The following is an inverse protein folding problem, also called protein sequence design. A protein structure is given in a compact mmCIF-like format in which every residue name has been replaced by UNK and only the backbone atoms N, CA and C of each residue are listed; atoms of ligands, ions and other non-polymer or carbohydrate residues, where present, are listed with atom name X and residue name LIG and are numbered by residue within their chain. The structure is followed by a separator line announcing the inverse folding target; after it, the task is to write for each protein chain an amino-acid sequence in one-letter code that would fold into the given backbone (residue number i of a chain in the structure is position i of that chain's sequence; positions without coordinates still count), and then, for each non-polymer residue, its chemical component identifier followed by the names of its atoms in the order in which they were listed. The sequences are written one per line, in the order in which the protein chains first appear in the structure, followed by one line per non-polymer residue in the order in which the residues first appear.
data_IF_174509852255
#
_entry.id   IF_174509852255
#
_cell.length_a   1.000
_cell.length_b   1.000
_cell.length_c   1.000
_cell.angle_alpha   90.00
_cell.angle_beta   90.00
_cell.angle_gamma   90.00
#
_symmetry.space_group_name_H-M   'P 1'
#
loop_
_entity.id
_entity.type
_entity.pdbx_description
1 polymer ?
#
# COMPACT_ATOMS: atom_id res chain seq x y z
N UNK A 1 -51.32 58.20 28.64
CA UNK A 1 -49.50 57.92 28.52
C UNK A 1 -49.09 56.26 28.80
N UNK A 2 -50.16 55.64 29.60
CA UNK A 2 -49.73 53.90 29.60
C UNK A 2 -49.88 53.32 28.69
N UNK A 3 -50.39 53.64 27.49
CA UNK A 3 -50.39 52.60 26.49
C UNK A 3 -49.24 53.04 25.56
N UNK A 4 -48.24 53.74 25.78
CA UNK A 4 -46.72 54.64 25.20
C UNK A 4 -45.92 53.27 25.67
N UNK A 5 -46.39 53.32 27.25
CA UNK A 5 -45.22 52.46 27.97
C UNK A 5 -45.32 50.97 27.17
N UNK A 6 -46.21 50.47 27.45
CA UNK A 6 -46.91 49.20 26.78
C UNK A 6 -46.10 48.94 25.34
N UNK A 7 -46.75 49.39 24.66
CA UNK A 7 -46.10 49.26 23.23
C UNK A 7 -44.58 49.08 23.40
N UNK A 8 -43.98 50.12 23.93
CA UNK A 8 -42.90 50.38 23.78
C UNK A 8 -41.87 49.28 24.60
N UNK A 9 -42.43 48.16 25.30
CA UNK A 9 -41.84 47.32 26.19
C UNK A 9 -42.25 45.93 25.15
N UNK A 10 -43.16 45.68 24.47
CA UNK A 10 -43.35 44.84 23.52
C UNK A 10 -42.57 45.03 22.09
N UNK A 11 -42.11 46.02 21.77
CA UNK A 11 -41.17 46.19 20.60
C UNK A 11 -39.90 46.08 21.47
N UNK A 12 -39.37 46.32 22.93
CA UNK A 12 -37.97 46.06 23.30
C UNK A 12 -37.73 44.97 23.62
N UNK A 13 -38.79 43.82 23.63
CA UNK A 13 -39.04 42.42 24.03
C UNK A 13 -38.65 41.75 22.60
N UNK A 14 -39.50 42.11 21.48
CA UNK A 14 -39.21 41.50 20.32
C UNK A 14 -37.45 41.99 19.66
N UNK A 15 -37.15 43.08 20.17
CA UNK A 15 -35.64 43.48 20.05
C UNK A 15 -34.56 42.31 20.43
N UNK A 16 -35.01 42.21 21.96
CA UNK A 16 -34.16 40.78 22.47
C UNK A 16 -34.62 39.64 22.08
N UNK A 17 -35.70 39.22 21.62
CA UNK A 17 -35.69 37.48 21.04
C UNK A 17 -35.31 37.66 19.73
N UNK A 18 -35.64 38.92 18.61
CA UNK A 18 -35.03 38.91 17.32
C UNK A 18 -33.03 39.02 17.50
N UNK A 19 -32.52 39.74 18.66
CA UNK A 19 -31.38 39.22 18.96
C UNK A 19 -30.85 38.33 18.95
N UNK A 20 -31.23 37.33 20.22
CA UNK A 20 -31.47 35.91 20.50
C UNK A 20 -31.42 34.78 19.17
N UNK A 21 -32.52 35.07 18.66
CA UNK A 21 -32.67 34.08 17.17
C UNK A 21 -31.59 34.16 16.34
N UNK A 22 -30.78 35.50 16.06
CA UNK A 22 -29.86 35.93 15.15
C UNK A 22 -28.39 35.61 15.51
N UNK A 23 -28.24 35.02 17.23
CA UNK A 23 -27.22 34.91 17.81
C UNK A 23 -27.12 33.23 17.53
N UNK A 24 -28.40 32.94 17.75
CA UNK A 24 -28.44 31.46 17.85
C UNK A 24 -28.23 30.91 16.33
N UNK A 25 -28.80 31.58 15.59
CA UNK A 25 -28.60 31.29 14.64
C UNK A 25 -27.07 31.17 13.44
N UNK A 26 -26.57 32.37 13.83
CA UNK A 26 -24.82 32.75 13.54
C UNK A 26 -24.17 31.33 14.14
N UNK A 27 -24.48 30.64 15.54
CA UNK A 27 -23.60 30.10 16.49
C UNK A 27 -23.66 28.65 15.78
N UNK A 28 -25.33 28.25 15.14
CA UNK A 28 -25.85 27.17 14.47
C UNK A 28 -24.89 26.96 13.30
N UNK A 29 -25.07 27.83 12.99
CA UNK A 29 -24.06 27.79 11.22
C UNK A 29 -22.46 27.88 11.43
N UNK A 30 -22.24 28.22 12.20
CA UNK A 30 -20.86 28.00 12.41
C UNK A 30 -20.07 26.47 12.82
N UNK A 31 -21.21 26.09 13.62
CA UNK A 31 -21.48 24.53 14.37
C UNK A 31 -21.36 23.84 13.56
N UNK A 32 -22.47 23.41 12.11
CA UNK A 32 -22.52 23.13 11.03
C UNK A 32 -21.16 22.79 10.19
N UNK A 33 -21.12 24.47 9.74
CA UNK A 33 -19.95 24.24 8.89
C UNK A 33 -18.38 23.42 9.47
N UNK A 34 -18.51 23.82 10.55
CA UNK A 34 -17.74 22.66 11.66
C UNK A 34 -17.52 21.68 11.61
N UNK A 35 -19.12 20.83 11.56
CA UNK A 35 -19.25 19.36 11.66
C UNK A 35 -18.95 18.60 10.01
N UNK A 36 -19.64 19.77 9.33
CA UNK A 36 -19.27 19.59 7.54
C UNK A 36 -17.81 19.08 7.07
N UNK A 37 -17.26 20.06 7.42
CA UNK A 37 -15.67 20.30 7.53
C UNK A 37 -14.89 18.90 8.01
N UNK A 38 -15.70 18.44 9.20
CA UNK A 38 -14.84 17.43 9.50
C UNK A 38 -14.97 16.15 8.78
N UNK A 39 -16.19 15.96 8.57
CA UNK A 39 -17.04 15.55 8.13
C UNK A 39 -16.13 15.02 6.95
N UNK A 40 -16.16 15.93 5.96
CA UNK A 40 -15.40 15.92 4.85
C UNK A 40 -13.71 15.37 4.94
N UNK A 41 -13.16 16.03 5.62
CA UNK A 41 -11.75 15.65 6.21
C UNK A 41 -12.01 13.98 6.24
N UNK A 42 -12.61 13.78 7.07
CA UNK A 42 -12.70 12.25 7.67
C UNK A 42 -12.73 11.01 6.59
N UNK A 43 -14.00 11.90 5.47
CA UNK A 43 -14.21 11.01 4.42
C UNK A 43 -13.44 10.74 3.31
N UNK A 44 -12.39 12.23 2.92
CA UNK A 44 -11.16 12.41 2.30
C UNK A 44 -9.95 11.30 2.89
N UNK A 45 -9.60 11.50 4.23
CA UNK A 45 -8.75 10.08 4.79
C UNK A 45 -9.27 8.61 4.32
N UNK A 46 -10.40 8.70 5.04
CA UNK A 46 -11.00 7.20 4.62
C UNK A 46 -10.61 6.96 3.30
N UNK A 47 -10.94 7.69 1.96
CA UNK A 47 -11.05 7.58 0.68
C UNK A 47 -9.56 6.92 0.63
N UNK A 48 -8.55 8.06 0.97
CA UNK A 48 -6.63 7.53 0.89
C UNK A 48 -6.14 6.61 1.47
N UNK A 49 -7.09 6.34 2.85
CA UNK A 49 -6.30 5.19 3.01
C UNK A 49 -7.11 3.82 2.37
N UNK A 50 -7.58 4.02 1.87
CA UNK A 50 -8.48 2.71 1.07
C UNK A 50 -7.82 3.09 -0.35
N UNK A 51 -7.26 3.65 -0.80
CA UNK A 51 -6.76 3.82 -2.15
C UNK A 51 -5.30 3.96 -1.60
N UNK A 52 -4.65 3.93 -0.38
CA UNK A 52 -2.86 3.66 -0.04
C UNK A 52 -2.67 2.17 0.26
N UNK A 53 -4.28 1.37 0.59
CA UNK A 53 -4.41 -0.09 1.31
C UNK A 53 -4.40 -1.19 0.09
N UNK A 54 -5.06 -0.31 -1.13
CA UNK A 54 -5.25 -1.11 -2.18
C UNK A 54 -4.18 -0.79 -3.68
N UNK A 55 -3.25 0.50 -3.20
CA UNK A 55 -1.89 0.64 -3.59
C UNK A 55 -0.92 -0.63 -3.13
N UNK A 56 -1.11 -1.01 -2.01
CA UNK A 56 0.08 -1.43 -0.56
C UNK A 56 -0.32 -3.08 -1.62
N UNK A 57 -1.81 -3.21 -1.15
CA UNK A 57 -1.73 -5.03 -1.67
C UNK A 57 -1.48 -4.79 -3.61
N UNK A 58 -1.77 -4.28 -4.19
CA UNK A 58 -1.60 -4.68 -5.58
C UNK A 58 -0.13 -4.00 -6.12
N UNK A 59 0.72 -3.37 -4.91
CA UNK A 59 2.19 -2.99 -5.66
C UNK A 59 2.98 -4.35 -4.55
N UNK A 60 2.45 -4.68 -3.29
CA UNK A 60 3.07 -5.91 -2.44
C UNK A 60 3.53 -7.02 -2.59
N UNK A 61 2.14 -7.26 -3.84
CA UNK A 61 2.20 -8.47 -4.89
C UNK A 61 3.28 -8.25 -6.25
N UNK A 62 4.56 -7.38 -5.79
CA UNK A 62 5.19 -7.11 -6.88
C UNK A 62 6.22 -8.39 -6.89
N UNK A 63 6.89 -8.58 -5.41
CA UNK A 63 7.66 -9.31 -4.99
C UNK A 63 7.35 -11.01 -5.57
N UNK A 64 6.15 -11.10 -5.08
CA UNK A 64 5.36 -12.73 -4.91
C UNK A 64 5.27 -13.08 -6.23
N UNK A 65 5.22 -11.99 -7.67
CA UNK A 65 5.06 -12.36 -9.03
C UNK A 65 6.86 -12.88 -9.20
N UNK A 66 7.78 -12.14 -8.97
CA UNK A 66 8.67 -11.96 -9.64
C UNK A 66 9.74 -13.08 -9.23
N UNK A 67 8.84 -13.57 -7.95
CA UNK A 67 9.86 -14.79 -7.01
C UNK A 67 9.11 -16.01 -7.89
N UNK A 68 7.88 -15.85 -7.68
CA UNK A 68 7.09 -17.51 -8.89
C UNK A 68 7.68 -17.56 -10.29
N UNK A 69 7.73 -16.37 -11.33
CA UNK A 69 8.19 -16.48 -11.89
C UNK A 69 9.72 -16.64 -11.80
N UNK A 70 10.62 -15.98 -11.23
CA UNK A 70 12.05 -16.48 -10.78
C UNK A 70 12.32 -18.10 -10.24
N UNK A 71 11.76 -18.84 -9.59
CA UNK A 71 11.37 -20.08 -9.23
C UNK A 71 10.98 -21.06 -10.49
N UNK A 72 9.81 -20.33 -11.10
CA UNK A 72 9.98 -21.63 -12.45
C UNK A 72 11.02 -21.32 -13.31
N UNK A 73 11.61 -20.43 -13.71
CA UNK A 73 12.49 -20.57 -14.41
C UNK A 73 13.57 -21.09 -13.99
N UNK A 74 14.01 -21.19 -12.67
CA UNK A 74 14.87 -21.95 -11.64
C UNK A 74 14.99 -23.09 -11.87
N UNK A 75 13.65 -23.66 -11.85
CA UNK A 75 12.87 -24.99 -11.86
C UNK A 75 13.11 -25.68 -12.96
N UNK A 76 12.80 -25.44 -14.39
CA UNK A 76 13.13 -25.51 -15.85
C UNK A 76 14.66 -25.45 -15.68
N UNK A 77 15.85 -24.77 -15.47
CA UNK A 77 17.40 -24.82 -15.43
C UNK A 77 18.00 -25.42 -14.92
N UNK A 78 17.29 -25.94 -13.31
CA UNK A 78 17.87 -27.20 -12.35
C UNK A 78 17.54 -28.52 -13.24
N UNK A 79 16.07 -28.72 -14.41
CA UNK A 79 16.32 -30.06 -14.79
C UNK A 79 16.82 -29.94 -16.16
N UNK A 80 17.23 -28.82 -17.03
CA UNK A 80 18.21 -29.12 -18.14
C UNK A 80 19.76 -29.14 -17.23
N UNK A 81 20.17 -28.90 -16.46
CA UNK A 81 21.33 -29.12 -15.93
C UNK A 81 21.61 -30.52 -15.26
N UNK A 82 20.22 -30.78 -14.38
CA UNK A 82 20.15 -32.41 -14.41
C UNK A 82 20.27 -33.45 -15.87
N UNK A 83 19.55 -32.68 -16.61
CA UNK A 83 19.98 -33.97 -18.15
C UNK A 83 20.92 -33.57 -18.74
N UNK A 84 21.65 -32.96 -18.57
CA UNK A 84 22.93 -32.60 -19.20
C UNK A 84 23.89 -33.49 -18.43
N UNK A 85 23.96 -33.04 -17.26
CA UNK A 85 24.78 -34.17 -16.07
C UNK A 85 24.35 -35.23 -16.66
N UNK A 86 23.66 -36.16 -16.47
CA UNK A 86 23.30 -37.37 -16.93
C UNK A 86 23.56 -37.49 -18.03
N UNK A 87 23.67 -36.92 -19.58
CA UNK A 87 24.00 -37.14 -20.47
C UNK A 87 25.52 -37.01 -20.68
N UNK A 88 26.31 -36.75 -19.82
CA UNK A 88 27.63 -36.09 -19.81
C UNK A 88 28.53 -36.60 -18.84
N UNK A 89 27.44 -37.30 -17.77
CA UNK A 89 28.47 -37.77 -16.40
C UNK A 89 28.87 -38.80 -17.01
N UNK A 90 28.37 -40.16 -17.61
CA UNK A 90 28.88 -41.02 -18.06
C UNK A 90 30.45 -40.57 -19.08
N UNK A 91 30.56 -39.90 -19.41
CA UNK A 91 31.41 -39.24 -20.52
C UNK A 91 32.74 -39.27 -19.65
N UNK A 92 32.26 -37.86 -18.75
CA UNK A 92 33.22 -37.24 -17.61
C UNK A 92 33.86 -38.35 -16.53
N UNK A 93 32.95 -39.51 -16.37
CA UNK A 93 33.59 -40.44 -15.53
C UNK A 93 34.42 -41.57 -16.44
N UNK A 94 34.53 -41.73 -17.16
CA UNK A 94 35.01 -42.39 -18.61
C UNK A 94 36.24 -41.71 -18.66
N UNK A 95 36.33 -40.44 -18.66
CA UNK A 95 37.46 -39.79 -19.40
C UNK A 95 38.65 -39.39 -17.82
N UNK A 96 37.99 -39.27 -16.65
CA UNK A 96 38.38 -39.76 -15.63
C UNK A 96 39.34 -40.22 -15.01
N UNK A 97 39.07 -42.02 -15.10
CA UNK A 97 39.40 -43.18 -15.00
C UNK A 97 40.57 -43.54 -16.03
N UNK A 98 40.32 -42.92 -17.16
CA UNK A 98 41.06 -42.66 -18.36
C UNK A 98 42.42 -41.93 -17.88
N UNK A 99 41.98 -40.86 -17.95
CA UNK A 99 42.94 -40.02 -17.04
C UNK A 99 43.99 -40.61 -15.59
N UNK A 100 43.30 -41.41 -14.95
CA UNK A 100 43.94 -41.68 -13.64
C UNK A 100 44.24 -43.26 -14.15
N UNK A 101 43.82 -43.91 -15.03
CA UNK A 101 44.50 -45.22 -15.52
C UNK A 101 45.90 -45.37 -16.55
N UNK A 102 45.47 -44.09 -17.08
CA UNK A 102 46.72 -43.86 -18.70
C UNK A 102 48.13 -42.87 -17.62
N UNK A 103 49.13 -43.81 -17.11
CA UNK A 103 50.13 -43.46 -16.41
C UNK A 103 51.44 -43.09 -17.70
N UNK A 104 51.30 -41.76 -17.47
CA UNK A 104 52.04 -40.62 -18.69
C UNK A 104 53.79 -40.76 -17.83
N UNK A 105 54.50 -41.49 -17.58
CA UNK A 105 54.94 -40.76 -16.95
C UNK A 105 56.57 -39.85 -17.79
N UNK A 106 56.35 -38.88 -17.07
CA UNK A 106 57.49 -38.15 -17.80
C UNK A 106 58.61 -37.76 -16.98
N UNK A 107 59.96 -38.14 -17.50
CA UNK A 107 61.11 -37.84 -16.97
C UNK A 107 61.24 -36.48 -15.98
N UNK A 108 61.82 -36.17 -14.31
CA UNK A 108 61.91 -34.68 -14.28
C UNK A 108 62.90 -34.23 -15.43
N UNK A 109 62.31 -32.98 -14.76
CA UNK A 109 62.92 -31.84 -15.96
C UNK A 109 63.83 -31.45 -15.35
N UNK A 110 65.53 -31.16 -15.95
CA UNK A 110 66.76 -30.92 -15.22
C UNK A 110 66.81 -29.74 -14.80
#
# INVERSE_FOLDING_TARGET
SAQNSAGIQTLLDAERDAQKIVQQDRTKRVKDARNEAQKEIDDYKKEKDTEYQQFEQKHSSGNQKAEDDAKKDTDVKVKEIDEIGNKSGSKVVEQLLAAVTNAKPEPPKK
#
